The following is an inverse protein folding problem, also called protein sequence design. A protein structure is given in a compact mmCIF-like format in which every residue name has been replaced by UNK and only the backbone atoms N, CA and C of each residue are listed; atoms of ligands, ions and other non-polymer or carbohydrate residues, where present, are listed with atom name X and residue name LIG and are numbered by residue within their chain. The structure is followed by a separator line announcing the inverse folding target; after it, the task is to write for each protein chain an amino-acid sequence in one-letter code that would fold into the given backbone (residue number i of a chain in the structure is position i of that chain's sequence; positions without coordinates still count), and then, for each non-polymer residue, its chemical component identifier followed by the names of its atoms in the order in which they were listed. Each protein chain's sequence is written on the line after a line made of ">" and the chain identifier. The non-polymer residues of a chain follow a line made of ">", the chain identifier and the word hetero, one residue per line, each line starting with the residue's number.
data_IF_705391715786
#
_entry.id   IF_705391715786
#
_cell.length_a   1.000
_cell.length_b   1.000
_cell.length_c   1.000
_cell.angle_alpha   90.00
_cell.angle_beta   90.00
_cell.angle_gamma   90.00
#
_symmetry.space_group_name_H-M   'P 1'
#
loop_
_entity.id
_entity.type
_entity.pdbx_description
1 polymer ?
#
# COMPACT_ATOMS: atom_id res chain seq x y z
N UNK A 1 -59.16 -8.01 19.38
CA UNK A 1 -58.18 -9.17 18.96
C UNK A 1 -56.77 -8.54 19.07
N UNK A 2 -56.16 -7.47 19.09
CA UNK A 2 -55.13 -6.51 19.55
C UNK A 2 -54.07 -6.74 20.79
N UNK A 3 -55.17 -7.29 21.95
CA UNK A 3 -54.34 -7.09 23.72
C UNK A 3 -53.42 -8.40 23.36
N UNK A 4 -53.68 -9.45 23.01
CA UNK A 4 -53.32 -10.55 22.73
C UNK A 4 -52.03 -10.48 22.71
N UNK A 5 -51.71 -9.74 20.99
CA UNK A 5 -50.43 -9.88 20.77
C UNK A 5 -49.47 -8.97 20.94
N UNK A 6 -50.34 -7.90 21.56
CA UNK A 6 -49.20 -6.86 22.29
C UNK A 6 -48.30 -7.24 24.07
N UNK A 7 -49.14 -8.41 24.27
CA UNK A 7 -48.40 -8.75 25.49
C UNK A 7 -47.33 -10.25 25.32
N UNK A 8 -47.80 -10.74 24.45
CA UNK A 8 -47.15 -11.70 23.79
C UNK A 8 -45.74 -11.06 23.21
N UNK A 9 -45.25 -9.84 22.78
CA UNK A 9 -44.86 -8.95 21.84
C UNK A 9 -43.88 -8.29 23.29
N UNK A 10 -44.91 -8.07 24.60
CA UNK A 10 -44.15 -7.54 25.28
C UNK A 10 -43.39 -8.42 26.24
N UNK A 11 -44.08 -9.97 26.29
CA UNK A 11 -43.40 -10.64 27.04
C UNK A 11 -42.44 -11.17 26.42
N UNK A 12 -42.24 -11.52 25.17
CA UNK A 12 -40.71 -12.00 24.38
C UNK A 12 -39.64 -10.58 24.50
N UNK A 13 -40.12 -9.52 24.52
CA UNK A 13 -39.14 -7.98 24.15
C UNK A 13 -38.72 -8.08 25.90
N UNK A 14 -39.16 -8.29 27.10
CA UNK A 14 -38.88 -8.34 28.10
C UNK A 14 -38.01 -9.06 28.98
N UNK A 15 -38.73 -10.84 28.92
CA UNK A 15 -37.86 -11.92 29.77
C UNK A 15 -36.64 -12.07 29.21
N UNK A 16 -36.42 -12.01 27.64
CA UNK A 16 -35.02 -12.58 27.05
C UNK A 16 -33.96 -11.38 27.10
N UNK A 17 -34.35 -10.26 28.06
CA UNK A 17 -33.40 -8.62 27.93
C UNK A 17 -32.13 -9.18 28.16
N UNK A 18 -31.37 -10.40 29.35
CA UNK A 18 -30.30 -10.67 29.43
C UNK A 18 -29.90 -11.91 28.32
N UNK A 19 -30.51 -12.77 27.68
CA UNK A 19 -29.79 -13.14 26.62
C UNK A 19 -29.59 -12.03 25.51
N UNK A 20 -30.56 -10.91 25.25
CA UNK A 20 -30.24 -10.27 24.16
C UNK A 20 -28.83 -9.33 24.46
N UNK A 21 -28.67 -9.01 25.81
CA UNK A 21 -27.61 -8.55 26.21
C UNK A 21 -26.26 -9.15 25.69
N UNK A 22 -26.56 -10.17 26.44
CA UNK A 22 -25.46 -11.54 26.00
C UNK A 22 -24.87 -11.35 24.82
N UNK A 23 -25.75 -11.66 23.96
CA UNK A 23 -25.50 -11.38 22.42
C UNK A 23 -24.88 -10.04 22.08
N UNK A 24 -25.62 -9.00 22.25
CA UNK A 24 -24.89 -7.74 21.74
C UNK A 24 -23.62 -7.60 22.20
N UNK A 25 -23.45 -8.12 23.37
CA UNK A 25 -21.89 -8.09 24.35
C UNK A 25 -21.00 -9.17 23.54
N UNK A 26 -21.38 -9.88 23.11
CA UNK A 26 -20.62 -11.29 22.68
C UNK A 26 -20.08 -10.81 20.89
N UNK A 27 -21.35 -9.92 20.53
CA UNK A 27 -21.16 -9.44 18.89
C UNK A 27 -20.00 -7.81 18.62
N UNK A 28 -20.55 -6.80 19.97
CA UNK A 28 -19.52 -6.20 20.01
C UNK A 28 -17.89 -6.77 21.15
N UNK A 29 -17.71 -7.64 21.48
CA UNK A 29 -16.57 -7.73 21.57
C UNK A 29 -15.53 -8.72 20.52
N UNK A 30 -16.36 -9.57 19.81
CA UNK A 30 -15.69 -10.34 18.29
C UNK A 30 -15.67 -8.97 17.50
N UNK A 31 -16.40 -8.01 17.12
CA UNK A 31 -16.45 -6.78 16.24
C UNK A 31 -15.15 -6.53 17.05
N UNK A 32 -15.22 -5.73 18.06
CA UNK A 32 -13.81 -5.25 18.79
C UNK A 32 -12.68 -5.88 18.62
N UNK A 33 -12.58 -7.14 19.17
CA UNK A 33 -11.62 -8.30 18.51
C UNK A 33 -10.69 -8.37 17.21
N UNK A 34 -11.87 -8.42 16.20
CA UNK A 34 -11.41 -8.55 14.60
C UNK A 34 -11.34 -7.12 14.33
N UNK A 35 -11.45 -5.94 15.14
CA UNK A 35 -10.89 -4.53 14.29
C UNK A 35 -9.63 -4.30 15.02
N UNK A 36 -9.37 -4.54 16.16
CA UNK A 36 -7.68 -4.35 17.06
C UNK A 36 -6.89 -5.05 16.73
N UNK A 37 -7.38 -6.27 15.34
CA UNK A 37 -6.07 -7.25 15.10
C UNK A 37 -5.59 -6.64 13.18
N UNK A 38 -5.99 -5.55 13.04
CA UNK A 38 -5.79 -4.90 11.52
C UNK A 38 -4.67 -3.28 12.48
N UNK A 39 -3.72 -3.87 11.96
CA UNK A 39 -2.54 -2.74 12.27
C UNK A 39 -2.27 -1.89 10.65
N UNK A 40 -2.00 -0.53 10.74
CA UNK A 40 -1.52 0.17 10.25
C UNK A 40 0.28 0.32 10.39
N UNK A 41 1.10 -0.09 9.04
CA UNK A 41 2.15 0.59 9.30
C UNK A 41 2.75 1.19 8.01
N UNK A 42 3.67 2.16 8.50
CA UNK A 42 4.08 2.98 7.51
C UNK A 42 5.94 2.94 6.85
N UNK A 43 5.61 2.02 5.84
CA UNK A 43 7.07 1.72 4.74
C UNK A 43 7.18 2.67 3.40
N UNK A 44 9.03 2.58 3.81
CA UNK A 44 9.45 3.23 2.57
C UNK A 44 9.29 2.45 1.22
N UNK A 45 9.45 3.07 -0.06
CA UNK A 45 9.20 2.36 -1.06
C UNK A 45 10.72 2.69 -1.86
N UNK A 46 10.97 1.65 -2.05
CA UNK A 46 12.18 1.64 -2.74
C UNK A 46 12.05 1.49 -4.32
N UNK A 47 12.90 2.01 -5.16
CA UNK A 47 12.82 1.95 -7.08
C UNK A 47 13.64 0.63 -6.60
N UNK A 48 12.96 -0.21 -7.90
CA UNK A 48 14.36 -1.60 -8.37
C UNK A 48 14.14 -0.89 -9.75
N UNK A 49 15.31 -0.76 -10.42
CA UNK A 49 15.63 -0.49 -11.97
C UNK A 49 15.47 -2.12 -12.83
N UNK A 50 14.65 -2.26 -13.66
CA UNK A 50 14.43 -3.47 -14.34
C UNK A 50 14.87 -3.45 -15.83
N UNK A 51 15.89 -3.61 -16.68
CA UNK A 51 16.62 -3.44 -17.64
C UNK A 51 17.40 -2.48 -18.07
N UNK A 52 17.95 -2.10 -19.24
CA UNK A 52 18.34 -1.41 -19.49
C UNK A 52 17.85 -0.10 -20.41
N UNK A 53 18.59 1.06 -20.27
CA UNK A 53 17.68 2.61 -21.16
C UNK A 53 18.37 1.92 -22.47
N UNK A 54 17.85 2.53 -23.58
CA UNK A 54 18.43 3.19 -25.36
C UNK A 54 19.91 2.96 -24.92
N UNK A 55 20.91 2.60 -25.91
CA UNK A 55 22.36 2.74 -26.08
C UNK A 55 22.32 4.41 -26.15
N UNK A 56 23.22 5.39 -25.08
CA UNK A 56 23.61 6.23 -25.13
C UNK A 56 22.60 7.22 -24.34
N UNK A 57 22.19 6.47 -23.07
CA UNK A 57 21.12 6.82 -22.15
C UNK A 57 21.05 6.64 -21.04
N UNK A 58 21.44 7.23 -20.11
CA UNK A 58 20.90 6.41 -18.85
C UNK A 58 19.86 6.90 -18.07
N UNK A 59 19.70 6.48 -16.77
CA UNK A 59 18.73 7.08 -15.33
C UNK A 59 19.07 8.08 -14.56
N UNK A 60 18.82 9.29 -15.02
CA UNK A 60 19.69 9.95 -14.13
C UNK A 60 19.13 10.36 -12.54
N UNK A 61 17.85 9.73 -12.44
CA UNK A 61 16.54 10.13 -11.23
C UNK A 61 16.04 9.46 -11.73
N UNK A 62 15.15 8.77 -10.55
CA UNK A 62 13.53 8.23 -10.18
C UNK A 62 12.89 9.11 -8.61
N UNK A 63 12.17 9.28 -8.70
CA UNK A 63 11.10 10.31 -7.58
C UNK A 63 9.74 9.32 -8.03
N UNK A 64 9.77 9.10 -6.18
CA UNK A 64 8.53 8.44 -6.03
C UNK A 64 7.86 9.37 -5.23
N UNK A 65 6.60 9.53 -5.46
CA UNK A 65 5.35 10.58 -4.33
C UNK A 65 4.15 9.97 -4.17
N UNK A 66 4.29 9.06 -3.30
CA UNK A 66 5.16 10.02 -1.67
C UNK A 66 6.04 8.31 -1.95
N UNK A 67 7.38 8.90 -1.13
CA UNK A 67 8.33 8.14 -0.99
C UNK A 67 8.32 7.09 0.27
N UNK A 68 6.78 6.96 1.24
CA UNK A 68 6.17 6.29 2.11
C UNK A 68 4.65 6.22 1.58
N UNK A 69 4.41 4.76 2.40
CA UNK A 69 2.98 4.51 1.71
C UNK A 69 2.51 3.41 3.29
N UNK A 70 1.38 3.68 3.66
CA UNK A 70 0.98 2.98 4.62
C UNK A 70 0.30 1.72 3.85
N UNK A 71 0.98 0.34 4.70
CA UNK A 71 0.06 -0.81 4.91
C UNK A 71 -0.66 -1.27 5.73
N UNK A 72 -1.79 -1.80 5.43
CA UNK A 72 -2.87 -2.69 6.27
C UNK A 72 -2.66 -3.98 6.54
N UNK A 73 -2.62 -4.35 7.41
CA UNK A 73 -2.41 -5.85 7.23
C UNK A 73 -2.28 -6.38 8.94
N UNK A 74 -2.12 -7.83 8.98
CA UNK A 74 -1.92 -8.26 10.74
C UNK A 74 -0.58 -7.72 11.06
N UNK A 75 -0.60 -7.31 12.30
CA UNK A 75 0.40 -6.95 13.01
C UNK A 75 2.09 -7.30 13.35
N UNK A 76 1.84 -8.76 12.91
CA UNK A 76 3.11 -9.91 13.07
C UNK A 76 3.56 -9.88 11.24
N UNK A 77 2.91 -9.96 10.83
CA UNK A 77 3.16 -9.57 9.18
C UNK A 77 4.20 -8.47 8.49
N UNK A 78 3.33 -7.42 8.92
CA UNK A 78 3.90 -5.86 8.98
C UNK A 78 5.28 -5.42 9.27
N UNK A 79 5.33 -6.13 10.63
CA UNK A 79 6.54 -5.97 11.23
C UNK A 79 7.56 -7.14 10.59
N UNK A 80 7.33 -7.60 9.75
CA UNK A 80 8.71 -8.34 8.98
C UNK A 80 8.95 -7.51 7.35
N UNK A 81 7.97 -6.72 7.05
CA UNK A 81 7.91 -5.47 6.17
C UNK A 81 8.47 -4.23 6.61
N UNK A 82 10.24 -4.52 6.15
CA UNK A 82 10.62 -3.11 6.30
C UNK A 82 10.58 -2.15 5.33
N UNK A 83 10.59 -2.10 4.17
CA UNK A 83 10.47 -1.43 2.45
C UNK A 83 9.64 -2.36 1.95
N UNK A 84 9.21 -1.63 0.52
CA UNK A 84 8.75 -2.18 -0.29
C UNK A 84 9.47 -1.87 -1.51
N UNK A 85 9.58 -3.11 -2.11
CA UNK A 85 10.34 -2.80 -3.71
C UNK A 85 9.53 -2.64 -4.74
N UNK A 86 9.93 -1.78 -5.91
CA UNK A 86 9.06 -1.03 -6.58
C UNK A 86 9.52 -1.23 -8.17
N UNK A 87 9.34 -2.68 -8.74
CA UNK A 87 10.30 -3.09 -10.25
C UNK A 87 9.34 -1.95 -11.08
N UNK A 88 10.43 -1.15 -12.08
CA UNK A 88 10.25 -0.19 -12.78
C UNK A 88 11.42 -0.66 -14.01
N UNK A 89 10.39 -0.84 -15.03
CA UNK A 89 11.00 -1.40 -16.56
C UNK A 89 11.92 0.00 -17.23
N UNK A 90 12.83 0.04 -17.18
CA UNK A 90 13.18 1.31 -18.25
C UNK A 90 14.06 0.73 -19.81
N UNK A 91 13.57 -0.54 -19.86
CA UNK A 91 14.18 -0.87 -21.13
C UNK A 91 13.72 -0.66 -22.66
N UNK A 92 14.90 -0.12 -22.92
CA UNK A 92 15.37 0.55 -24.16
C UNK A 92 14.09 1.97 -24.18
N UNK A 93 14.17 2.88 -23.07
CA UNK A 93 13.58 3.96 -23.15
C UNK A 93 14.36 4.68 -23.54
N UNK A 94 14.49 5.74 -24.13
CA UNK A 94 15.11 7.07 -24.78
C UNK A 94 14.59 8.66 -23.68
N UNK A 95 13.27 8.24 -23.40
CA UNK A 95 12.69 9.80 -23.00
C UNK A 95 12.30 9.13 -21.47
N UNK A 96 12.11 10.87 -20.42
CA UNK A 96 11.43 9.86 -19.41
C UNK A 96 10.21 10.51 -19.40
N UNK A 97 9.72 9.44 -18.69
CA UNK A 97 8.23 9.24 -18.63
C UNK A 97 7.41 9.47 -16.54
N UNK A 98 6.46 9.50 -17.09
CA UNK A 98 5.68 9.16 -15.43
C UNK A 98 4.95 7.86 -15.45
N UNK A 99 4.95 7.19 -14.23
CA UNK A 99 3.99 5.87 -14.28
C UNK A 99 2.97 6.45 -12.78
N UNK A 100 1.78 6.87 -13.21
CA UNK A 100 0.68 7.62 -12.35
C UNK A 100 0.18 6.23 -11.21
N UNK A 101 -0.62 6.52 -10.45
CA UNK A 101 -1.26 5.35 -9.36
C UNK A 101 -0.40 3.97 -9.91
N UNK A 102 0.37 3.92 -9.57
CA UNK A 102 1.08 2.44 -9.21
C UNK A 102 0.75 1.88 -7.57
N UNK A 103 0.42 0.60 -8.07
CA UNK A 103 -0.03 -0.14 -6.99
C UNK A 103 1.45 -1.09 -6.54
N UNK A 104 1.67 -1.18 -5.37
CA UNK A 104 2.53 -1.74 -5.07
C UNK A 104 2.66 -3.32 -5.34
N UNK A 105 3.78 -4.00 -5.56
CA UNK A 105 3.53 -5.42 -5.32
C UNK A 105 3.89 -5.67 -4.11
N UNK A 106 3.09 -6.27 -3.73
CA UNK A 106 3.03 -7.13 -2.04
C UNK A 106 2.86 -8.73 -2.03
N UNK A 107 4.14 -9.17 -1.90
CA UNK A 107 4.04 -10.26 -1.99
C UNK A 107 3.21 -11.17 -0.92
N UNK A 108 2.29 -10.64 0.23
CA UNK A 108 1.96 -11.42 1.25
C UNK A 108 0.50 -11.35 0.94
N UNK A 109 -0.75 -11.93 0.73
CA UNK A 109 -1.99 -11.42 0.67
C UNK A 109 -2.71 -11.29 1.81
N UNK A 110 -2.40 -11.07 3.07
CA UNK A 110 -2.51 -10.55 4.25
C UNK A 110 -2.58 -9.25 4.31
N UNK A 111 -1.52 -8.49 3.62
CA UNK A 111 -1.56 -7.29 3.87
C UNK A 111 -1.65 -6.40 2.14
N UNK A 112 -2.41 -4.94 2.78
CA UNK A 112 -2.47 -4.55 1.67
C UNK A 112 -2.11 -3.09 1.55
N UNK A 113 -1.72 -2.32 0.25
CA UNK A 113 -1.44 -1.46 0.37
C UNK A 113 -2.49 -0.09 -0.02
N UNK A 114 -2.37 0.59 1.39
CA UNK A 114 -4.07 1.72 1.20
C UNK A 114 -3.46 2.57 0.56
N UNK A 115 -2.40 3.16 -0.11
CA UNK A 115 -2.56 3.90 -1.39
C UNK A 115 -1.95 4.02 -2.73
N UNK A 116 -1.72 4.48 -3.74
CA UNK A 116 -0.59 4.31 -4.65
C UNK A 116 0.34 5.06 -4.86
N UNK A 117 1.52 5.09 -5.35
CA UNK A 117 2.69 6.19 -5.84
C UNK A 117 2.78 6.31 -6.94
N UNK A 118 3.10 7.90 -7.28
CA UNK A 118 3.64 8.14 -8.79
C UNK A 118 4.85 8.32 -8.70
N UNK A 119 5.35 7.99 -9.82
CA UNK A 119 6.37 7.44 -10.04
C UNK A 119 7.04 8.47 -11.19
N UNK A 120 8.04 9.25 -11.05
CA UNK A 120 8.61 10.02 -12.52
C UNK A 120 10.03 9.79 -12.62
N UNK A 121 10.28 8.82 -13.73
CA UNK A 121 11.56 8.64 -14.24
C UNK A 121 12.41 9.60 -15.29
N UNK A 122 13.38 10.22 -15.06
CA UNK A 122 14.17 10.71 -15.70
C UNK A 122 15.37 10.31 -16.61
N UNK A 123 15.06 10.17 -17.78
CA UNK A 123 16.29 9.71 -18.33
C UNK A 123 17.19 10.79 -19.18
N UNK A 124 18.57 10.78 -19.37
CA UNK A 124 18.88 11.23 -20.27
C UNK A 124 20.26 11.19 -21.13
N UNK A 125 20.71 11.63 -22.27
CA UNK A 125 21.61 10.95 -22.88
C UNK A 125 22.84 10.95 -22.06
N UNK A 126 23.76 10.06 -22.22
CA UNK A 126 25.12 10.43 -21.94
C UNK A 126 25.93 10.88 -22.91
N UNK A 127 25.81 12.46 -22.71
CA UNK A 127 27.14 12.99 -23.68
C UNK A 127 28.52 12.73 -23.37
N UNK A 128 28.90 11.79 -24.42
CA UNK A 128 30.60 11.29 -24.19
C UNK A 128 31.53 12.77 -24.59
N UNK A 129 31.31 13.79 -23.34
CA UNK A 129 32.22 14.29 -23.65
C UNK A 129 33.81 13.64 -23.26
N UNK A 130 34.37 13.44 -23.76
CA UNK A 130 35.74 13.01 -24.05
C UNK A 130 36.45 14.55 -23.88
N UNK A 131 37.12 14.86 -22.43
CA UNK A 131 38.07 15.96 -22.50
C UNK A 131 39.55 16.04 -23.28
N UNK A 132 38.66 17.16 -24.35
CA UNK A 132 40.34 17.21 -25.24
C UNK A 132 41.37 17.74 -24.31
N UNK A 133 41.99 16.74 -24.74
CA UNK A 133 43.41 17.38 -24.26
C UNK A 133 43.90 18.22 -24.40
N UNK A 134 44.07 19.07 -23.29
CA UNK A 134 44.22 20.77 -23.57
C UNK A 134 45.97 20.36 -23.86
N UNK A 135 46.29 20.58 -24.91
CA UNK A 135 48.14 20.66 -25.68
C UNK A 135 48.42 21.93 -24.35
N UNK A 136 49.34 22.22 -23.55
CA UNK A 136 50.41 22.73 -22.86
C UNK A 136 51.42 22.55 -24.23
N UNK A 137 51.09 23.54 -24.89
CA UNK A 137 52.32 24.51 -25.44
C UNK A 137 53.33 25.20 -25.09
#
# INVERSE_FOLDING_TARGET
>A
MSESAERWLRQIFIEDWSLKLLALTITLALWFFVSAHQSEREVVVEPHVEGKPAPTFEVKEIVITPSKVKLQGRADRLNTIEKVVLPISVEGRRDSFDMPHMTLPISDPNVEPLSTVNVHVTIVAVSNSTPKPSNIN
#
